data_IF_363223195942
#
_entry.id   IF_363223195942
#
_cell.length_a   1.000
_cell.length_b   1.000
_cell.length_c   1.000
_cell.angle_alpha   90.00
_cell.angle_beta   90.00
_cell.angle_gamma   90.00
#
_symmetry.space_group_name_H-M   'P 1'
#
loop_
_entity.id
_entity.type
_entity.pdbx_description
1 polymer ?
#
# COMPACT_ATOMS: atom_id res chain seq x y z
N UNK A 1 25.55 3.69 1.57
CA UNK A 1 24.82 2.89 0.58
C UNK A 1 23.98 3.79 -0.60
N UNK A 2 24.06 4.43 -1.74
CA UNK A 2 23.85 5.36 -2.21
C UNK A 2 22.14 5.41 -2.71
N UNK A 3 21.45 6.22 -2.35
CA UNK A 3 19.81 6.50 -2.57
C UNK A 3 19.37 6.01 -4.45
N UNK A 4 20.69 6.74 -5.14
CA UNK A 4 20.90 6.29 -6.89
C UNK A 4 19.61 4.39 -6.95
N UNK A 5 20.82 3.78 -6.14
CA UNK A 5 20.15 2.48 -6.26
C UNK A 5 18.67 2.09 -5.60
N UNK A 6 18.23 2.83 -5.11
CA UNK A 6 16.43 2.57 -4.46
C UNK A 6 15.72 3.32 -5.54
N UNK A 7 16.17 4.59 -5.90
CA UNK A 7 15.57 5.51 -7.09
C UNK A 7 15.34 4.33 -8.36
N UNK A 8 15.93 3.62 -8.94
CA UNK A 8 16.07 2.78 -10.16
C UNK A 8 14.68 2.12 -9.86
N UNK A 9 14.78 0.86 -8.48
CA UNK A 9 14.33 -0.38 -8.33
C UNK A 9 12.59 0.38 -8.30
N UNK A 10 12.57 1.41 -7.17
CA UNK A 10 10.66 1.93 -6.95
C UNK A 10 10.41 2.26 -8.39
N UNK A 11 11.31 3.61 -8.95
CA UNK A 11 10.70 3.85 -10.65
C UNK A 11 10.11 2.40 -11.46
N UNK A 12 10.89 1.51 -11.67
CA UNK A 12 10.98 0.45 -12.12
C UNK A 12 10.01 -0.25 -11.91
N UNK A 13 9.94 -0.76 -10.75
CA UNK A 13 9.04 -1.58 -9.72
C UNK A 13 7.27 -1.24 -10.18
N UNK A 14 7.34 0.00 -10.20
CA UNK A 14 5.92 1.21 -10.40
C UNK A 14 5.54 1.56 -11.74
N UNK A 15 6.58 1.45 -12.73
CA UNK A 15 6.85 2.05 -13.99
C UNK A 15 6.13 0.99 -14.82
N UNK A 16 4.81 0.48 -15.22
CA UNK A 16 4.46 0.04 -16.56
C UNK A 16 4.42 0.98 -17.62
N UNK A 17 5.43 0.31 -18.47
CA UNK A 17 6.04 0.60 -19.83
C UNK A 17 7.26 1.50 -20.05
N UNK A 18 8.64 0.83 -20.74
CA UNK A 18 9.64 1.50 -21.47
C UNK A 18 10.49 2.06 -20.34
N UNK A 19 11.38 2.02 -19.89
CA UNK A 19 12.85 1.88 -19.63
C UNK A 19 13.88 1.31 -20.46
N UNK A 20 14.62 1.87 -21.49
CA UNK A 20 15.71 1.55 -22.37
C UNK A 20 17.04 2.16 -21.28
N UNK A 21 18.25 0.69 -21.00
CA UNK A 21 19.30 1.65 -20.44
C UNK A 21 20.06 2.37 -20.61
N UNK A 22 20.16 4.01 -20.00
CA UNK A 22 21.69 4.84 -20.50
C UNK A 22 22.86 4.28 -19.32
N UNK A 23 23.20 2.84 -19.60
CA UNK A 23 24.43 2.79 -18.45
C UNK A 23 25.42 4.40 -19.30
N UNK A 24 25.99 4.64 -17.78
CA UNK A 24 27.02 5.88 -17.59
C UNK A 24 28.17 5.34 -16.57
N UNK A 25 29.27 4.56 -17.02
CA UNK A 25 30.43 4.58 -16.38
C UNK A 25 31.24 5.22 -15.47
N UNK A 26 32.56 4.83 -14.71
CA UNK A 26 33.45 6.06 -14.41
C UNK A 26 33.10 6.25 -13.13
N UNK A 27 34.35 6.23 -11.76
CA UNK A 27 35.43 5.28 -11.60
C UNK A 27 35.57 5.01 -10.08
N UNK A 28 36.81 4.29 -10.21
CA UNK A 28 36.88 3.56 -8.93
C UNK A 28 37.95 4.97 -7.98
N UNK A 29 37.74 4.53 -6.80
CA UNK A 29 38.54 5.48 -6.17
C UNK A 29 38.76 5.35 -4.75
N UNK A 30 40.61 4.78 -4.18
CA UNK A 30 40.71 4.59 -2.89
C UNK A 30 39.83 4.19 -1.62
N UNK A 31 40.67 2.96 -1.57
CA UNK A 31 40.62 2.34 0.38
C UNK A 31 40.84 3.28 1.14
N UNK A 32 40.04 3.49 2.53
CA UNK A 32 41.37 3.48 3.81
C UNK A 32 41.62 2.54 4.61
N UNK A 33 42.57 2.06 5.00
CA UNK A 33 42.82 0.83 6.29
C UNK A 33 42.75 1.53 7.39
N UNK A 34 42.10 0.69 8.48
CA UNK A 34 42.24 1.09 9.98
C UNK A 34 42.36 -0.54 10.84
N UNK A 35 43.37 -0.68 11.63
CA UNK A 35 44.24 -1.79 11.98
C UNK A 35 42.92 -2.01 13.33
N UNK A 36 42.92 -3.35 13.91
CA UNK A 36 42.87 -4.03 14.89
C UNK A 36 42.62 -3.49 16.52
N UNK A 37 42.40 -3.96 17.26
CA UNK A 37 42.02 -5.07 18.06
C UNK A 37 40.83 -5.13 18.86
N UNK A 38 40.24 -5.90 19.25
CA UNK A 38 39.44 -6.15 20.67
C UNK A 38 39.04 -7.88 20.42
N UNK A 39 39.88 -8.78 20.92
CA UNK A 39 39.39 -9.92 20.82
C UNK A 39 38.15 -10.37 21.67
N UNK A 40 37.29 -10.79 21.60
CA UNK A 40 36.32 -11.69 22.59
C UNK A 40 36.26 -12.79 22.24
N UNK A 41 36.33 -13.79 23.66
CA UNK A 41 36.21 -15.28 23.55
C UNK A 41 35.63 -15.89 22.86
N UNK A 42 35.49 -17.25 22.45
CA UNK A 42 34.40 -17.70 21.61
C UNK A 42 33.52 -18.62 22.87
N UNK A 43 32.16 -18.28 22.22
CA UNK A 43 30.82 -18.84 23.01
C UNK A 43 30.87 -20.28 21.74
N UNK A 44 30.95 -21.27 22.52
CA UNK A 44 30.81 -22.88 22.13
C UNK A 44 29.40 -22.63 21.36
N UNK A 45 28.90 -23.05 20.01
CA UNK A 45 27.76 -22.98 19.73
C UNK A 45 27.03 -24.23 20.18
N UNK A 46 26.23 -24.30 20.39
CA UNK A 46 25.91 -25.47 20.46
C UNK A 46 25.31 -26.12 18.74
N UNK A 47 25.39 -27.19 18.82
CA UNK A 47 24.61 -27.20 17.33
C UNK A 47 23.22 -27.52 17.42
N UNK A 48 22.29 -26.71 16.94
CA UNK A 48 21.36 -26.99 15.90
C UNK A 48 21.01 -27.62 15.28
N UNK A 49 20.49 -28.65 14.77
CA UNK A 49 20.28 -29.38 14.16
C UNK A 49 19.44 -28.95 13.06
N UNK A 50 19.95 -29.33 11.23
CA UNK A 50 19.06 -28.52 10.28
C UNK A 50 17.72 -28.80 10.32
N UNK A 51 16.97 -27.75 10.53
CA UNK A 51 15.30 -27.54 10.12
C UNK A 51 15.68 -27.85 9.01
N UNK A 52 14.18 -29.22 8.73
CA UNK A 52 13.91 -29.88 7.46
C UNK A 52 13.41 -29.02 6.59
N UNK A 53 14.56 -28.72 5.18
CA UNK A 53 14.46 -27.72 4.48
C UNK A 53 12.45 -28.03 3.97
N UNK A 54 11.84 -27.53 3.54
CA UNK A 54 10.52 -27.60 3.06
C UNK A 54 10.72 -27.70 1.72
N UNK A 55 10.30 -28.92 0.65
CA UNK A 55 11.04 -28.73 -0.72
C UNK A 55 10.24 -27.64 -0.95
N UNK A 56 11.32 -27.26 -2.21
CA UNK A 56 11.09 -25.99 -3.16
C UNK A 56 9.42 -26.33 -3.99
N UNK A 57 8.43 -25.06 -3.41
CA UNK A 57 7.30 -25.08 -3.99
C UNK A 57 7.31 -25.32 -5.53
N UNK A 58 6.48 -26.07 -6.72
CA UNK A 58 6.81 -26.16 -7.79
C UNK A 58 5.48 -25.96 -8.26
N UNK A 59 5.61 -24.98 -8.76
CA UNK A 59 4.68 -23.81 -9.83
C UNK A 59 5.16 -24.07 -11.18
N UNK A 60 3.95 -25.00 -11.93
CA UNK A 60 4.43 -25.04 -13.57
C UNK A 60 4.17 -23.12 -13.84
N UNK A 61 5.70 -23.20 -14.89
CA UNK A 61 5.72 -21.57 -15.27
C UNK A 61 3.76 -21.50 -16.02
N UNK A 62 2.90 -20.50 -15.50
CA UNK A 62 1.68 -20.20 -16.66
C UNK A 62 1.78 -21.21 -17.55
N UNK A 63 0.69 -21.84 -18.57
CA UNK A 63 0.21 -22.11 -19.67
C UNK A 63 -0.72 -21.95 -20.13
N UNK A 64 -0.96 -21.54 -21.31
CA UNK A 64 -1.84 -20.59 -21.96
C UNK A 64 -1.87 -19.03 -22.56
N UNK A 65 -2.50 -18.47 -23.09
CA UNK A 65 -2.18 -17.21 -23.52
C UNK A 65 -2.73 -15.85 -21.75
N UNK A 66 -1.63 -15.02 -21.47
CA UNK A 66 -2.13 -14.27 -20.69
C UNK A 66 -3.98 -13.89 -20.55
N UNK A 67 -4.51 -14.91 -19.62
CA UNK A 67 -6.19 -14.57 -19.48
C UNK A 67 -6.15 -13.50 -18.87
N UNK A 68 -5.85 -12.33 -19.83
CA UNK A 68 -6.50 -11.15 -18.85
C UNK A 68 -7.97 -10.99 -19.22
N UNK A 69 -8.68 -10.92 -18.59
CA UNK A 69 -9.92 -11.32 -19.11
C UNK A 69 -9.90 -11.21 -17.25
N UNK A 70 -10.71 -9.98 -16.18
CA UNK A 70 -10.94 -9.91 -15.23
C UNK A 70 -11.99 -10.78 -14.97
N UNK A 71 -12.11 -11.46 -13.65
CA UNK A 71 -13.01 -12.04 -12.92
C UNK A 71 -14.27 -11.13 -13.23
N UNK A 72 -15.02 -12.23 -14.05
CA UNK A 72 -16.71 -11.13 -14.03
C UNK A 72 -16.53 -9.92 -13.21
N UNK A 73 -16.72 -9.14 -13.47
CA UNK A 73 -16.61 -7.51 -13.21
C UNK A 73 -17.76 -7.06 -11.79
N UNK A 74 -18.59 -8.27 -11.86
CA UNK A 74 -19.26 -7.97 -10.67
C UNK A 74 -19.21 -8.88 -9.17
N UNK A 75 -17.76 -9.80 -9.05
CA UNK A 75 -17.15 -10.17 -8.26
C UNK A 75 -16.19 -9.20 -7.52
N UNK A 76 -15.71 -8.10 -7.98
CA UNK A 76 -14.68 -7.47 -7.45
C UNK A 76 -15.27 -6.12 -6.06
N UNK A 77 -16.36 -5.94 -6.72
CA UNK A 77 -17.05 -4.89 -5.69
C UNK A 77 -17.32 -4.96 -4.11
N UNK A 78 -17.75 -6.29 -3.35
CA UNK A 78 -17.79 -6.48 -2.24
C UNK A 78 -16.48 -6.83 -1.72
N UNK A 79 -16.32 -6.47 -0.27
CA UNK A 79 -15.28 -6.96 0.44
C UNK A 79 -14.86 -8.35 0.21
N UNK A 80 -16.20 -9.31 0.29
CA UNK A 80 -16.35 -10.89 0.19
C UNK A 80 -15.44 -11.52 -0.92
N UNK A 81 -15.95 -10.34 -2.39
CA UNK A 81 -15.65 -10.90 -3.86
C UNK A 81 -13.95 -10.80 -4.06
N UNK A 82 -13.38 -9.10 -3.27
CA UNK A 82 -12.37 -9.30 -3.57
C UNK A 82 -11.49 -10.28 -2.70
N UNK A 83 -11.79 -10.60 -1.46
CA UNK A 83 -10.95 -11.52 -0.82
C UNK A 83 -11.33 -12.85 -1.45
N UNK A 84 -12.30 -13.46 -2.05
CA UNK A 84 -12.46 -14.70 -3.32
C UNK A 84 -11.50 -13.99 -4.84
N UNK A 85 -11.08 -13.09 -5.21
CA UNK A 85 -10.06 -12.71 -6.06
C UNK A 85 -8.64 -12.88 -5.26
N UNK A 86 -8.56 -12.66 -4.30
CA UNK A 86 -7.03 -12.81 -3.49
C UNK A 86 -6.95 -14.44 -3.71
N UNK A 87 -7.96 -15.06 -2.72
CA UNK A 87 -7.99 -16.64 -2.34
C UNK A 87 -7.77 -17.31 -3.91
N UNK A 88 -8.39 -16.56 -4.82
CA UNK A 88 -8.43 -17.47 -6.56
C UNK A 88 -6.78 -17.22 -6.61
N UNK A 89 -6.11 -15.91 -6.53
CA UNK A 89 -4.91 -15.96 -7.35
C UNK A 89 -3.79 -16.35 -6.13
N UNK A 90 -4.02 -16.56 -5.57
CA UNK A 90 -3.27 -17.48 -4.41
C UNK A 90 -3.28 -18.78 -4.59
N UNK A 91 -4.24 -19.89 -4.39
CA UNK A 91 -4.41 -20.77 -5.27
C UNK A 91 -3.94 -21.11 -6.45
N UNK A 92 -4.03 -20.48 -7.67
CA UNK A 92 -3.47 -20.60 -9.21
C UNK A 92 -2.20 -20.36 -8.51
N UNK A 93 -1.16 -19.39 -7.54
CA UNK A 93 0.16 -19.06 -7.55
C UNK A 93 0.66 -19.22 -6.20
N UNK A 94 0.38 -20.33 -5.56
CA UNK A 94 1.09 -20.77 -4.48
C UNK A 94 1.93 -20.67 -3.49
N UNK A 95 3.04 -21.11 -4.97
CA UNK A 95 4.83 -20.64 -4.64
C UNK A 95 5.08 -18.82 -4.61
N UNK A 96 4.26 -18.19 -5.25
CA UNK A 96 4.86 -17.04 -5.71
C UNK A 96 4.12 -15.83 -4.91
N UNK A 97 3.40 -16.86 -3.99
CA UNK A 97 2.50 -15.41 -3.58
C UNK A 97 1.77 -16.18 -2.10
N UNK A 98 1.52 -15.22 -0.78
CA UNK A 98 1.02 -15.81 0.45
C UNK A 98 -0.37 -14.93 0.50
N UNK A 99 -1.40 -15.75 1.05
CA UNK A 99 -2.72 -14.85 1.83
C UNK A 99 -2.30 -14.53 3.11
N UNK A 100 -2.62 -13.55 3.58
CA UNK A 100 -2.89 -13.18 4.91
C UNK A 100 -3.45 -12.36 5.05
N UNK A 101 -4.29 -12.77 6.47
CA UNK A 101 -5.09 -11.97 7.09
C UNK A 101 -4.76 -10.61 8.10
N UNK A 102 -4.32 -9.63 7.74
CA UNK A 102 -3.70 -8.65 8.65
C UNK A 102 -4.58 -7.98 9.42
N UNK A 103 -5.71 -8.50 9.78
CA UNK A 103 -6.98 -7.60 11.04
C UNK A 103 -8.16 -7.73 10.71
N UNK A 104 -8.82 -7.07 11.22
CA UNK A 104 -10.42 -7.87 11.22
C UNK A 104 -11.12 -5.94 11.68
N UNK A 105 -12.07 -5.34 10.79
CA UNK A 105 -12.75 -4.30 10.80
C UNK A 105 -13.61 -4.42 12.48
N UNK A 106 -14.35 -3.28 12.55
CA UNK A 106 -15.50 -3.46 13.82
C UNK A 106 -16.26 -4.53 13.43
N UNK A 107 -16.89 -4.82 12.12
CA UNK A 107 -18.18 -5.60 12.15
C UNK A 107 -17.54 -7.11 11.73
N UNK A 108 -16.48 -7.45 12.33
CA UNK A 108 -15.71 -8.32 12.07
C UNK A 108 -14.95 -9.10 10.47
N UNK A 109 -15.11 -7.82 9.93
CA UNK A 109 -14.46 -8.37 8.60
C UNK A 109 -12.94 -8.63 8.12
N UNK A 110 -12.77 -9.74 7.72
CA UNK A 110 -11.38 -9.96 7.49
C UNK A 110 -10.52 -8.75 6.75
N UNK A 111 -9.60 -8.13 7.15
CA UNK A 111 -8.57 -7.41 5.88
C UNK A 111 -7.52 -8.43 5.78
N UNK A 112 -7.41 -8.38 4.04
CA UNK A 112 -6.43 -9.61 3.38
C UNK A 112 -5.46 -9.17 2.64
N UNK A 113 -4.49 -9.33 2.76
CA UNK A 113 -3.30 -9.24 1.86
C UNK A 113 -2.59 -10.02 0.84
N UNK A 114 -2.48 -9.94 -0.03
CA UNK A 114 -1.89 -11.10 -0.84
C UNK A 114 -0.60 -10.39 -1.04
N UNK A 115 0.45 -11.19 -0.55
CA UNK A 115 1.89 -11.19 -0.80
C UNK A 115 2.29 -11.54 -1.63
N UNK A 116 3.37 -10.65 -2.51
CA UNK A 116 3.76 -11.12 -3.70
C UNK A 116 5.53 -11.52 -3.80
N UNK A 117 6.09 -12.40 -4.28
CA UNK A 117 6.97 -12.59 -4.45
C UNK A 117 8.00 -13.16 -3.24
N UNK A 118 9.37 -13.78 -3.93
CA UNK A 118 10.20 -14.68 -3.07
C UNK A 118 10.02 -14.27 -1.69
N UNK A 119 9.51 -15.03 -0.37
CA UNK A 119 9.88 -14.35 0.88
C UNK A 119 10.64 -15.15 1.62
N UNK A 120 12.00 -14.51 1.97
CA UNK A 120 13.19 -14.65 2.77
C UNK A 120 13.46 -13.51 3.80
N UNK A 121 13.77 -13.92 4.62
CA UNK A 121 14.20 -12.28 5.55
C UNK A 121 15.35 -11.63 5.01
N UNK A 122 15.93 -12.16 3.82
CA UNK A 122 17.37 -11.26 3.55
C UNK A 122 17.21 -10.06 3.14
N UNK A 123 16.77 -8.82 3.95
CA UNK A 123 17.12 -7.63 3.33
C UNK A 123 16.76 -6.92 2.06
N UNK A 124 16.00 -7.62 1.47
CA UNK A 124 15.16 -7.29 0.51
C UNK A 124 13.96 -6.34 1.29
N UNK A 125 13.92 -4.94 -0.06
CA UNK A 125 12.89 -4.18 0.05
C UNK A 125 11.42 -4.64 -0.21
N UNK A 126 10.69 -4.30 0.99
CA UNK A 126 8.96 -4.46 1.03
C UNK A 126 8.00 -3.50 0.21
N UNK A 127 7.33 -3.22 -0.09
CA UNK A 127 6.24 -2.54 -0.73
C UNK A 127 5.42 -2.47 -0.64
N UNK A 128 4.10 -1.37 0.07
CA UNK A 128 3.06 -1.91 0.08
C UNK A 128 2.07 -0.79 -0.68
N UNK A 129 1.15 -1.80 -1.60
CA UNK A 129 -0.22 -0.91 -2.07
C UNK A 129 -1.58 -1.47 -1.83
N UNK A 130 -1.95 -0.48 -1.34
CA UNK A 130 -3.32 -0.52 -0.40
C UNK A 130 -4.24 0.84 -0.93
N UNK A 131 -5.97 0.50 -1.10
CA UNK A 131 -6.74 0.92 -1.20
C UNK A 131 -7.87 0.45 -0.46
N UNK A 132 -9.18 1.47 -0.88
CA UNK A 132 -10.40 1.71 0.14
C UNK A 132 -9.80 1.72 1.69
N UNK A 133 -9.30 3.15 1.56
CA UNK A 133 -9.05 3.52 3.55
C UNK A 133 -10.91 3.88 3.31
N UNK A 134 -11.27 5.00 1.81
CA UNK A 134 -12.73 4.92 2.12
C UNK A 134 -13.28 4.03 1.23
N UNK A 135 -14.37 3.56 1.81
CA UNK A 135 -15.13 2.37 1.59
C UNK A 135 -16.20 3.00 0.62
N UNK A 136 -16.60 4.30 -0.22
CA UNK A 136 -16.97 5.03 -1.52
C UNK A 136 -16.25 4.95 -2.27
N UNK A 137 -15.03 4.36 -2.51
CA UNK A 137 -13.78 4.44 -3.79
C UNK A 137 -14.10 2.53 -4.47
N UNK A 138 -14.77 1.50 -4.23
CA UNK A 138 -14.78 0.54 -5.17
C UNK A 138 -13.23 0.27 -6.02
N UNK A 139 -13.52 1.37 -6.93
CA UNK A 139 -12.50 1.13 -8.06
C UNK A 139 -11.53 0.83 -7.86
N UNK A 140 -10.29 2.16 -6.71
CA UNK A 140 -9.44 1.63 -6.01
C UNK A 140 -8.93 0.28 -5.97
N UNK A 141 -9.76 -0.38 -5.45
CA UNK A 141 -9.21 -2.07 -4.90
C UNK A 141 -9.15 -2.41 -5.94
N UNK A 142 -9.94 -2.47 -7.03
CA UNK A 142 -9.61 -3.25 -8.72
C UNK A 142 -8.29 -2.95 -9.10
N UNK A 143 -7.32 -1.64 -8.55
CA UNK A 143 -6.15 -1.20 -9.30
C UNK A 143 -5.21 -2.22 -8.62
N UNK A 144 -5.20 -2.68 -7.03
CA UNK A 144 -4.29 -3.18 -6.28
C UNK A 144 -4.53 -4.50 -6.44
N UNK A 145 -5.96 -5.52 -7.03
CA UNK A 145 -5.98 -6.60 -7.38
C UNK A 145 -5.48 -7.21 -8.99
N UNK A 146 -5.95 -5.82 -9.76
CA UNK A 146 -5.06 -5.81 -10.82
C UNK A 146 -3.32 -5.88 -11.01
N UNK A 147 -2.99 -5.18 -10.06
CA UNK A 147 -1.36 -5.16 -9.77
C UNK A 147 -1.01 -6.13 -9.72
N UNK A 148 -1.39 -7.16 -8.23
CA UNK A 148 -1.56 -8.66 -8.51
C UNK A 148 -1.61 -9.82 -9.20
N UNK A 149 -2.95 -9.27 -9.81
CA UNK A 149 -2.95 -9.99 -11.28
C UNK A 149 -1.45 -10.36 -12.56
N UNK A 150 -1.29 -8.77 -12.57
CA UNK A 150 -0.41 -8.72 -13.30
C UNK A 150 1.07 -9.14 -13.31
N UNK A 151 1.57 -9.47 -12.10
CA UNK A 151 2.59 -9.68 -11.70
C UNK A 151 2.83 -11.00 -11.61
N UNK A 152 1.49 -11.81 -10.89
CA UNK A 152 1.38 -12.99 -11.10
C UNK A 152 1.42 -13.99 -12.45
N UNK A 153 0.65 -13.25 -13.37
CA UNK A 153 0.40 -13.36 -14.67
C UNK A 153 1.53 -13.77 -15.97
N UNK A 154 2.25 -12.94 -15.35
CA UNK A 154 3.81 -12.96 -16.55
C UNK A 154 5.04 -12.94 -15.45
N UNK A 155 4.92 -13.91 -14.38
CA UNK A 155 6.13 -14.26 -14.16
C UNK A 155 6.46 -15.79 -15.33
N UNK A 156 7.93 -15.92 -15.44
CA UNK A 156 8.63 -16.71 -15.95
C UNK A 156 8.37 -15.78 -17.78
N UNK A 157 7.45 -14.95 -18.07
CA UNK A 157 7.16 -14.55 -19.66
C UNK A 157 7.25 -12.73 -19.46
N UNK A 158 8.14 -11.94 -18.29
CA UNK A 158 8.35 -10.72 -18.47
C UNK A 158 9.57 -10.75 -17.46
N UNK A 159 11.09 -10.54 -17.99
CA UNK A 159 12.04 -10.69 -17.19
C UNK A 159 12.06 -9.24 -16.38
N UNK A 160 11.09 -8.01 -16.55
CA UNK A 160 11.60 -7.25 -15.72
C UNK A 160 10.23 -7.62 -14.31
N UNK A 161 9.46 -8.11 -14.49
CA UNK A 161 8.06 -8.82 -13.86
C UNK A 161 9.36 -9.88 -12.85
N UNK A 162 9.73 -10.75 -13.25
CA UNK A 162 10.71 -12.03 -13.02
C UNK A 162 11.66 -10.93 -11.56
N UNK A 163 12.10 -10.05 -11.99
CA UNK A 163 13.37 -9.13 -11.32
C UNK A 163 12.20 -8.39 -10.00
N UNK A 164 11.29 -7.60 -9.94
CA UNK A 164 10.61 -7.48 -9.19
C UNK A 164 10.18 -8.62 -8.42
N UNK A 165 9.37 -9.34 -8.72
CA UNK A 165 9.57 -10.75 -8.26
C UNK A 165 10.59 -11.65 -7.16
N UNK A 166 11.59 -11.13 -7.51
CA UNK A 166 13.19 -11.88 -7.13
C UNK A 166 13.57 -11.00 -5.87
N UNK A 167 13.62 -9.63 -6.21
CA UNK A 167 14.12 -8.38 -5.56
C UNK A 167 12.97 -7.79 -4.76
N UNK A 168 12.09 -8.23 -4.57
CA UNK A 168 10.97 -7.38 -3.55
C UNK A 168 9.85 -8.43 -2.96
N UNK A 169 9.62 -7.93 -2.26
CA UNK A 169 8.30 -8.19 -1.53
C UNK A 169 6.96 -7.27 -1.11
N UNK A 170 5.94 -7.39 -2.43
CA UNK A 170 5.27 -6.96 -2.45
C UNK A 170 3.71 -7.47 -1.61
N UNK A 171 3.56 -6.31 -0.94
CA UNK A 171 2.15 -6.45 0.42
C UNK A 171 1.22 -5.29 -0.71
N UNK A 172 -0.13 -6.32 -1.31
CA UNK A 172 -1.03 -5.73 -1.39
C UNK A 172 -1.93 -5.99 -0.98
N UNK A 173 -3.14 -5.02 -0.27
CA UNK A 173 -4.12 -4.91 0.39
C UNK A 173 -5.23 -4.46 -0.09
N UNK A 174 -6.26 -5.08 -0.72
CA UNK A 174 -6.83 -3.63 -2.08
C UNK A 174 -7.77 -3.46 -1.14
N UNK A 175 -8.91 -3.45 0.41
CA UNK A 175 -9.38 -2.96 0.95
C UNK A 175 -9.08 -2.81 2.71
N UNK A 176 -8.54 -1.63 2.93
CA UNK A 176 -8.49 -1.53 4.37
C UNK A 176 -10.16 -1.43 4.66
N UNK A 177 -11.01 -0.70 4.70
CA UNK A 177 -11.97 -0.48 5.19
C UNK A 177 -13.31 -1.59 4.51
N UNK A 178 -13.47 -2.69 5.05
CA UNK A 178 -14.23 -3.46 4.32
C UNK A 178 -15.61 -3.32 4.95
N UNK A 179 -15.69 -2.48 6.13
CA UNK A 179 -16.84 -2.39 6.51
C UNK A 179 -17.75 -1.12 6.09
N UNK A 180 -16.77 -0.02 5.43
CA UNK A 180 -17.66 1.11 4.75
C UNK A 180 -17.77 0.71 3.31
N UNK A 181 -16.82 -0.27 2.85
CA UNK A 181 -17.21 -0.72 1.11
C UNK A 181 -18.42 -1.60 1.15
N UNK A 182 -18.26 -2.38 2.26
CA UNK A 182 -20.18 -2.99 1.98
C UNK A 182 -21.10 -2.63 2.11
N UNK A 183 -21.35 -1.32 2.91
CA UNK A 183 -21.94 -0.41 3.15
C UNK A 183 -22.46 0.44 2.10
N UNK A 184 -21.41 0.89 1.48
CA UNK A 184 -21.25 2.02 -0.05
C UNK A 184 -22.15 1.20 -0.86
N UNK A 185 -21.62 -0.15 -1.15
CA UNK A 185 -22.05 -1.63 -2.55
C UNK A 185 -23.26 -1.97 -1.67
N UNK A 186 -23.80 -2.17 -0.90
CA UNK A 186 -25.19 -2.35 -0.75
C UNK A 186 -26.22 -1.70 -0.35
N UNK A 187 -25.77 -0.31 -0.63
CA UNK A 187 -26.73 1.18 -0.38
C UNK A 187 -27.21 1.28 0.63
N UNK A 188 -26.37 0.95 1.77
CA UNK A 188 -27.19 0.73 3.43
C UNK A 188 -27.69 1.82 3.37
N UNK A 189 -27.35 2.89 3.06
CA UNK A 189 -26.99 4.66 3.42
C UNK A 189 -27.77 4.90 1.96
N UNK A 190 -28.48 5.13 1.34
CA UNK A 190 -28.61 5.87 0.25
C UNK A 190 -30.01 6.52 0.29
N UNK A 191 -30.17 7.49 0.00
CA UNK A 191 -31.28 8.32 0.68
C UNK A 191 -31.42 8.86 1.87
N UNK A 192 -30.20 8.59 2.65
CA UNK A 192 -30.27 9.28 4.28
C UNK A 192 -29.84 10.61 4.57
N UNK A 193 -29.50 11.42 2.88
CA UNK A 193 -28.78 12.61 3.10
C UNK A 193 -27.20 12.64 3.15
N UNK A 194 -26.57 11.56 3.67
CA UNK A 194 -25.37 11.74 3.50
C UNK A 194 -24.54 12.54 2.46
N UNK A 195 -23.64 13.27 2.77
CA UNK A 195 -22.63 13.88 1.96
C UNK A 195 -21.74 12.55 1.36
N UNK A 196 -21.21 11.72 1.97
CA UNK A 196 -20.45 10.49 1.25
C UNK A 196 -21.01 9.35 2.23
N UNK A 197 -21.77 8.99 1.65
CA UNK A 197 -22.52 7.46 1.89
C UNK A 197 -21.37 6.27 1.96
N UNK A 198 -21.30 5.62 3.41
CA UNK A 198 -20.14 4.38 2.97
C UNK A 198 -18.51 4.51 2.92
N UNK A 199 -18.57 6.21 3.27
CA UNK A 199 -16.46 6.33 3.23
C UNK A 199 -16.16 5.91 4.35
N UNK A 200 -16.39 6.19 5.78
CA UNK A 200 -16.15 5.85 6.69
C UNK A 200 -16.30 4.49 7.42
N UNK A 201 -15.33 3.79 8.10
CA UNK A 201 -15.01 2.40 8.62
C UNK A 201 -16.94 2.42 9.22
N UNK A 202 -17.23 0.88 9.97
CA UNK A 202 -17.54 0.33 10.73
C UNK A 202 -18.32 0.50 12.09
N UNK A 203 -17.41 1.87 12.79
CA UNK A 203 -17.55 2.00 14.28
C UNK A 203 -18.67 2.45 14.54
N UNK A 204 -19.79 1.75 15.69
CA UNK A 204 -20.45 2.81 16.61
C UNK A 204 -20.31 3.76 17.14
N UNK A 205 -20.26 5.09 16.74
CA UNK A 205 -20.22 6.48 17.49
C UNK A 205 -21.04 6.86 18.87
N UNK A 206 -22.29 6.34 18.35
CA UNK A 206 -23.06 7.03 19.48
C UNK A 206 -23.18 5.81 20.46
N UNK A 207 -22.83 4.34 20.36
CA UNK A 207 -23.23 3.04 21.38
C UNK A 207 -24.20 2.99 21.34
N UNK A 208 -25.20 2.99 20.54
CA UNK A 208 -26.12 2.41 20.58
C UNK A 208 -26.53 0.76 19.83
N UNK A 209 -25.25 0.19 19.38
CA UNK A 209 -24.80 -1.21 18.79
C UNK A 209 -25.60 -1.44 17.26
N UNK A 210 -25.78 -0.36 16.47
CA UNK A 210 -26.50 -0.35 15.36
C UNK A 210 -25.05 0.14 14.38
N UNK A 211 -24.98 -0.07 13.14
CA UNK A 211 -23.85 0.43 12.49
C UNK A 211 -25.10 1.63 11.36
N UNK A 212 -25.30 2.46 12.05
CA UNK A 212 -25.76 4.07 11.49
C UNK A 212 -25.05 4.89 10.81
N UNK A 213 -25.91 5.81 10.17
CA UNK A 213 -25.43 6.68 8.55
C UNK A 213 -24.78 7.66 9.13
N UNK A 214 -24.14 8.31 10.62
CA UNK A 214 -23.27 8.87 11.05
C UNK A 214 -22.37 8.08 11.73
N UNK A 215 -22.31 7.14 11.74
CA UNK A 215 -21.33 6.14 12.16
C UNK A 215 -19.28 6.10 11.73
N UNK A 216 -18.77 5.34 11.97
CA UNK A 216 -17.51 5.59 11.51
C UNK A 216 -16.01 6.32 11.77
N UNK A 217 -15.03 6.27 11.39
CA UNK A 217 -13.78 7.33 11.63
C UNK A 217 -13.49 7.25 9.58
N UNK A 218 -13.22 8.26 9.39
CA UNK A 218 -12.63 8.57 8.49
C UNK A 218 -11.22 8.07 8.49
N UNK A 219 -10.90 6.41 7.77
CA UNK A 219 -9.54 5.40 8.27
C UNK A 219 -8.19 6.63 7.53
N UNK A 220 -8.78 7.16 6.67
CA UNK A 220 -7.14 7.93 6.54
C UNK A 220 -7.50 10.17 6.85
N UNK A 221 -7.84 10.17 7.84
CA UNK A 221 -7.68 11.07 8.91
C UNK A 221 -7.07 10.46 10.47
N UNK A 222 -6.71 9.10 10.27
CA UNK A 222 -7.19 8.52 12.04
C UNK A 222 -5.38 8.17 12.14
N UNK A 223 -4.63 8.47 11.44
CA UNK A 223 -2.95 7.94 11.65
C UNK A 223 -2.29 8.79 12.34
N UNK A 224 -1.55 8.39 13.48
CA UNK A 224 -1.48 9.05 13.97
C UNK A 224 0.13 10.69 14.27
N UNK A 225 0.40 10.76 12.76
CA UNK A 225 1.50 11.77 12.21
C UNK A 225 0.59 13.12 12.19
N UNK A 226 0.93 14.31 12.74
CA UNK A 226 0.18 15.47 12.77
C UNK A 226 -0.90 15.17 13.07
N UNK A 227 -1.65 14.10 13.70
CA UNK A 227 -3.20 14.05 13.96
C UNK A 227 -3.78 15.12 14.48
N UNK A 228 -5.07 15.83 14.47
CA UNK A 228 -5.46 16.63 13.91
C UNK A 228 -4.72 18.27 14.56
N UNK A 229 -3.40 18.61 13.72
CA UNK A 229 -2.96 18.99 13.95
C UNK A 229 -3.44 20.84 13.07
N UNK A 230 -4.47 20.36 12.19
CA UNK A 230 -5.03 21.58 11.40
C UNK A 230 -6.30 22.22 12.12
N UNK A 231 -6.16 21.99 13.82
CA UNK A 231 -7.97 21.94 14.09
C UNK A 231 -9.07 21.13 13.34
N UNK A 232 -9.98 22.14 13.30
CA UNK A 232 -10.98 21.29 11.99
C UNK A 232 -11.23 21.54 11.13
N UNK A 233 -10.01 22.18 10.28
CA UNK A 233 -10.05 22.23 8.73
C UNK A 233 -9.45 21.25 7.95
N UNK A 234 -8.52 20.47 8.19
CA UNK A 234 -8.22 19.28 8.05
C UNK A 234 -8.59 17.90 7.89
N UNK A 235 -8.88 17.75 9.46
CA UNK A 235 -10.24 16.83 9.77
C UNK A 235 -11.04 17.63 10.81
N UNK A 236 -12.18 16.63 11.39
CA UNK A 236 -13.14 17.23 12.28
C UNK A 236 -12.90 16.26 13.94
N UNK A 237 -13.33 16.53 15.03
CA UNK A 237 -13.74 15.83 15.83
C UNK A 237 -15.29 15.83 15.84
N UNK A 238 -16.17 16.34 15.19
CA UNK A 238 -17.35 15.55 15.23
C UNK A 238 -17.78 14.37 14.82
N UNK A 239 -18.42 13.86 15.20
CA UNK A 239 -18.26 12.44 14.63
C UNK A 239 -19.45 12.17 13.42
N UNK A 240 -19.74 12.62 13.48
CA UNK A 240 -21.19 12.80 12.44
C UNK A 240 -20.76 12.92 11.03
N UNK A 241 -19.64 13.57 11.16
CA UNK A 241 -19.58 14.29 9.53
C UNK A 241 -18.36 13.14 8.97
N UNK A 242 -17.95 12.96 7.89
CA UNK A 242 -17.44 12.38 6.63
C UNK A 242 -15.96 12.21 7.32
N UNK A 243 -15.63 13.64 7.62
CA UNK A 243 -14.38 13.36 7.93
C UNK A 243 -13.60 13.27 9.21
N UNK A 244 -14.95 12.66 10.46
CA UNK A 244 -14.24 12.43 11.63
C UNK A 244 -12.71 11.69 11.69
N UNK A 245 -12.16 12.05 12.80
CA UNK A 245 -10.65 11.51 12.61
C UNK A 245 -10.67 10.66 13.38
N UNK A 246 -11.81 10.27 14.49
CA UNK A 246 -12.06 9.71 15.72
C UNK A 246 -11.45 10.14 16.41
N UNK A 247 -11.88 9.41 17.96
CA UNK A 247 -11.26 9.89 19.51
C UNK A 247 -10.05 9.57 19.76
N UNK A 248 -9.29 9.22 19.01
CA UNK A 248 -7.60 9.27 19.67
C UNK A 248 -6.58 8.96 18.02
N UNK A 249 -5.43 9.59 18.07
CA UNK A 249 -4.43 8.58 16.52
C UNK A 249 -5.15 7.07 16.70
N UNK A 250 -5.31 6.65 15.47
CA UNK A 250 -4.92 5.04 15.61
C UNK A 250 -5.84 4.25 16.07
N UNK A 251 -6.87 4.88 16.66
CA UNK A 251 -8.20 4.45 17.21
C UNK A 251 -8.47 2.83 16.48
N UNK A 252 -8.82 3.31 15.21
CA UNK A 252 -9.36 2.21 14.34
C UNK A 252 -8.65 0.21 14.18
N UNK A 253 -9.31 -0.33 14.10
CA UNK A 253 -8.91 -1.80 14.32
C UNK A 253 -7.93 -1.82 12.95
N UNK A 254 -8.51 -1.51 11.83
CA UNK A 254 -8.47 -1.25 10.50
C UNK A 254 -7.00 -0.11 10.54
N UNK A 255 -7.13 0.83 10.92
CA UNK A 255 -6.19 1.79 11.26
C UNK A 255 -4.60 1.28 11.73
N UNK A 256 -4.97 0.10 12.73
CA UNK A 256 -4.34 -0.47 13.70
C UNK A 256 -3.48 -1.68 12.90
N UNK A 257 -4.04 -2.33 11.75
CA UNK A 257 -3.79 -3.26 11.33
C UNK A 257 -2.47 -2.36 10.19
N UNK A 258 -3.16 -1.94 9.71
CA UNK A 258 -1.73 -1.01 8.74
C UNK A 258 -0.65 -0.72 9.41
N UNK A 259 -0.65 -0.25 10.40
CA UNK A 259 0.45 0.09 11.29
C UNK A 259 1.04 -1.09 12.02
N UNK A 260 0.59 -1.52 12.22
CA UNK A 260 1.03 -2.96 12.58
C UNK A 260 2.00 -3.79 11.62
N UNK A 261 1.43 -3.98 10.30
CA UNK A 261 2.52 -4.52 9.45
C UNK A 261 3.49 -3.55 8.69
N UNK A 262 3.24 -2.14 8.85
CA UNK A 262 4.10 -1.35 8.48
C UNK A 262 5.56 -1.30 9.31
N UNK A 263 4.90 -0.67 10.90
CA UNK A 263 6.04 -0.94 11.93
C UNK A 263 6.93 -2.63 11.60
N UNK A 264 6.38 -3.66 11.15
CA UNK A 264 6.80 -5.17 11.24
C UNK A 264 7.71 -5.01 9.73
N UNK A 265 7.44 -4.46 8.64
CA UNK A 265 8.28 -4.79 7.28
C UNK A 265 8.99 -3.41 7.40
N UNK A 266 8.73 -2.10 8.19
CA UNK A 266 9.39 -0.73 7.03
C UNK A 266 9.16 -0.78 6.17
N UNK A 267 7.95 -0.49 5.19
CA UNK A 267 8.45 -0.61 3.41
C UNK A 267 9.13 0.59 3.01
N UNK A 268 9.86 0.33 1.79
CA UNK A 268 10.80 1.51 1.15
C UNK A 268 9.97 1.89 0.30
N UNK A 269 8.60 1.53 -0.10
CA UNK A 269 8.27 2.85 -0.66
C UNK A 269 6.32 2.32 -0.41
N UNK A 270 5.45 2.67 -0.43
CA UNK A 270 4.06 2.83 -0.22
C UNK A 270 2.83 3.33 -1.38
N UNK A 271 2.25 3.09 -1.84
CA UNK A 271 1.26 3.53 -2.78
C UNK A 271 -0.67 3.31 -2.18
N UNK A 272 -1.01 4.42 -1.86
CA UNK A 272 -2.28 4.28 -1.16
C UNK A 272 -3.02 5.08 -2.42
N UNK A 273 -3.72 4.52 -3.31
CA UNK A 273 -5.06 3.93 -3.96
C UNK A 273 -6.14 4.82 -3.64
N UNK A 274 -6.63 5.98 -4.17
CA UNK A 274 -8.35 6.74 -3.69
C UNK A 274 -8.55 7.25 -5.16
N UNK A 275 -9.94 7.31 -5.64
CA UNK A 275 -10.59 7.50 -6.76
C UNK A 275 -11.28 8.89 -6.39
N UNK A 276 -11.19 9.71 -7.53
CA UNK A 276 -11.74 11.39 -7.74
C UNK A 276 -11.45 12.40 -7.51
N UNK A 277 -10.03 12.39 -8.14
CA UNK A 277 -8.76 12.80 -8.68
C UNK A 277 -8.30 12.45 -9.50
N UNK A 278 -7.24 13.17 -10.14
CA UNK A 278 -5.85 12.90 -11.17
C UNK A 278 -4.92 13.70 -10.47
N UNK A 279 -4.14 12.88 -9.75
CA UNK A 279 -2.91 13.32 -8.91
C UNK A 279 -2.23 12.23 -8.57
N UNK A 280 -1.10 12.86 -8.28
CA UNK A 280 -0.19 11.84 -7.26
C UNK A 280 0.49 12.93 -6.06
N UNK A 281 -0.09 12.26 -5.36
CA UNK A 281 -0.24 13.28 -3.99
C UNK A 281 1.43 12.86 -2.71
N UNK A 282 2.08 13.48 -2.88
CA UNK A 282 3.09 13.35 -1.79
C UNK A 282 3.59 14.21 -0.50
N UNK A 283 3.76 13.19 -0.01
CA UNK A 283 4.07 13.59 1.41
C UNK A 283 5.44 14.71 1.77
N UNK A 284 4.83 16.02 2.42
CA UNK A 284 3.88 15.74 3.73
C UNK A 284 2.66 16.37 2.93
N UNK A 285 1.09 15.31 3.11
CA UNK A 285 -0.21 16.66 2.67
C UNK A 285 -0.32 17.57 3.47
N UNK A 286 0.40 17.99 4.63
CA UNK A 286 -0.46 18.88 5.39
C UNK A 286 0.66 20.26 5.54
N UNK A 287 -0.21 21.30 5.27
CA UNK A 287 0.56 22.60 5.05
C UNK A 287 1.36 22.98 6.28
N UNK A 288 2.23 24.10 5.99
CA UNK A 288 3.49 24.01 7.36
C UNK A 288 4.02 23.27 7.73
N UNK A 289 3.73 21.66 7.31
CA UNK A 289 4.71 20.77 7.86
C UNK A 289 6.03 21.02 6.71
N UNK A 290 7.20 20.78 7.42
CA UNK A 290 8.38 20.74 6.16
C UNK A 290 8.58 19.37 5.65
N UNK A 291 8.76 19.43 4.53
CA UNK A 291 9.20 18.18 4.29
C UNK A 291 10.71 18.25 3.90
N UNK A 292 11.21 17.08 4.29
CA UNK A 292 12.45 16.59 4.19
C UNK A 292 13.18 16.93 3.09
N UNK A 293 14.93 17.27 3.26
CA UNK A 293 15.70 17.61 2.40
C UNK A 293 16.60 16.68 2.51
N UNK A 294 17.28 15.68 1.01
CA UNK A 294 16.61 15.63 0.14
C UNK A 294 14.66 15.14 -0.01
N UNK A 295 13.88 15.57 -0.76
CA UNK A 295 12.80 15.12 -1.39
C UNK A 295 12.50 13.71 -2.14
N UNK A 296 13.09 12.66 -1.27
CA UNK A 296 12.87 11.57 -2.43
C UNK A 296 11.64 11.25 -3.32
N UNK A 297 10.86 11.38 -2.14
CA UNK A 297 9.27 10.69 -2.41
C UNK A 297 8.84 11.04 -3.40
N UNK A 298 9.04 12.96 -3.44
CA UNK A 298 8.74 13.55 -4.47
C UNK A 298 9.28 13.87 -6.01
N UNK A 299 10.71 13.30 -6.13
CA UNK A 299 11.28 12.49 -7.25
C UNK A 299 11.10 11.56 -7.81
N UNK A 300 10.43 10.67 -6.83
CA UNK A 300 10.03 8.97 -7.24
C UNK A 300 9.07 9.39 -7.88
N UNK A 301 7.97 10.42 -7.27
CA UNK A 301 6.61 10.46 -7.45
C UNK A 301 6.63 10.91 -8.93
N UNK A 302 7.79 11.76 -9.75
CA UNK A 302 7.84 12.76 -10.81
C UNK A 302 8.37 11.95 -11.81
N UNK A 303 9.25 11.01 -11.33
CA UNK A 303 9.60 10.11 -12.10
C UNK A 303 8.47 8.66 -12.88
N UNK A 304 7.36 8.41 -11.58
CA UNK A 304 6.40 7.72 -11.86
C UNK A 304 5.37 8.22 -13.01
N UNK A 305 4.89 9.69 -12.26
CA UNK A 305 3.87 10.19 -13.11
C UNK A 305 4.37 10.27 -14.95
N UNK A 306 5.83 10.41 -15.31
CA UNK A 306 6.64 10.75 -16.33
C UNK A 306 6.28 9.27 -17.07
N UNK A 307 6.28 8.39 -16.48
CA UNK A 307 5.89 6.95 -17.60
C UNK A 307 4.27 6.52 -17.19
N UNK A 308 3.75 7.03 -16.58
CA UNK A 308 2.39 7.13 -16.64
C UNK A 308 1.27 7.33 -18.39
N UNK A 309 0.83 6.37 -18.55
CA UNK A 309 0.26 6.74 -19.87
C UNK A 309 -1.27 7.94 -19.45
N UNK A 310 -1.20 8.71 -20.88
CA UNK A 310 -1.64 9.97 -20.78
C UNK A 310 -3.19 9.41 -20.29
N UNK A 311 -3.77 10.19 -18.70
CA UNK A 311 -5.35 9.72 -17.99
C UNK A 311 -5.91 10.40 -19.41
N UNK A 312 -7.33 9.31 -19.88
CA UNK A 312 -8.39 10.22 -20.63
C UNK A 312 -9.10 11.60 -20.94
N UNK A 313 -9.35 11.85 -18.58
CA UNK A 313 -9.46 13.16 -18.77
C UNK A 313 -8.04 13.98 -18.21
N UNK A 314 -7.28 13.65 -18.24
CA UNK A 314 -6.48 14.57 -17.60
C UNK A 314 -6.07 15.89 -19.46
N UNK A 315 -6.90 17.05 -18.76
CA UNK A 315 -6.60 18.51 -19.46
C UNK A 315 -5.40 18.87 -19.95
N UNK A 316 -4.19 18.80 -19.20
CA UNK A 316 -2.64 19.00 -19.42
C UNK A 316 -1.47 18.16 -19.02
N UNK A 317 -0.21 18.35 -19.31
CA UNK A 317 0.67 17.56 -19.02
C UNK A 317 1.21 17.57 -18.01
N UNK A 318 1.74 17.33 -16.72
CA UNK A 318 2.44 15.52 -17.03
C UNK A 318 0.24 15.18 -16.37
N UNK A 319 0.50 13.59 -16.96
CA UNK A 319 -1.38 13.07 -17.02
C UNK A 319 -1.41 12.99 -15.40
N UNK A 320 -0.73 13.14 -14.53
CA UNK A 320 -0.74 12.63 -13.52
C UNK A 320 -0.05 13.92 -12.47
N UNK A 321 -0.72 14.95 -12.14
CA UNK A 321 0.19 16.35 -11.59
C UNK A 321 0.66 15.83 -10.06
N UNK A 322 1.82 15.83 -10.04
CA UNK A 322 2.57 15.30 -8.56
C UNK A 322 2.49 16.99 -8.17
N UNK A 323 1.96 16.63 -6.63
CA UNK A 323 1.48 18.09 -5.58
C UNK A 323 1.39 17.55 -4.60
N UNK A 324 1.57 18.45 -3.77
CA UNK A 324 1.24 18.25 -2.02
C UNK A 324 0.13 17.77 -1.79
N UNK A 325 -1.09 18.11 -1.91
CA UNK A 325 -1.98 17.92 -1.78
C UNK A 325 -3.12 18.44 -2.63
N UNK A 326 -4.64 18.25 -2.87
CA UNK A 326 -5.60 18.63 -3.14
C UNK A 326 -5.86 19.68 -1.88
N UNK A 327 -5.97 19.82 -0.91
CA UNK A 327 -6.34 20.46 0.15
C UNK A 327 -5.29 20.08 0.91
N UNK A 328 -5.04 20.64 2.48
CA UNK A 328 -4.36 20.70 3.50
C UNK A 328 -5.39 19.71 4.08
N UNK A 329 -4.93 18.53 4.99
CA UNK A 329 -5.31 17.37 5.31
C UNK A 329 -4.11 17.05 6.22
N UNK A 330 -4.94 16.12 7.59
CA UNK A 330 -3.86 15.42 8.69
C UNK A 330 -4.18 14.53 9.10
N UNK A 331 -3.68 13.64 9.65
CA UNK A 331 -3.46 12.02 10.12
C UNK A 331 -3.66 11.14 8.88
N UNK A 332 -3.16 11.45 7.75
CA UNK A 332 -3.29 10.58 6.60
C UNK A 332 -2.35 9.25 6.76
N UNK A 333 -2.52 8.20 6.24
CA UNK A 333 -1.83 7.02 5.90
C UNK A 333 -0.34 7.49 5.32
N UNK A 334 -0.33 7.64 4.11
CA UNK A 334 0.80 8.95 3.34
C UNK A 334 1.97 9.09 4.29
N UNK A 335 0.88 10.20 5.01
CA UNK A 335 2.27 11.17 5.93
C UNK A 335 2.56 10.59 7.09
N UNK A 336 1.89 9.29 7.86
CA UNK A 336 2.22 8.70 9.21
C UNK A 336 3.74 7.70 8.17
N UNK A 337 3.34 6.97 7.28
CA UNK A 337 4.40 5.95 6.41
C UNK A 337 5.25 6.76 5.95
N UNK A 338 5.75 7.96 5.60
CA UNK A 338 7.05 9.08 5.31
C UNK A 338 7.44 8.81 6.65
N UNK A 339 6.64 9.76 7.88
CA UNK A 339 7.00 9.97 9.14
C UNK A 339 7.63 9.50 10.26
N UNK A 340 6.96 7.97 10.15
CA UNK A 340 7.45 6.96 11.11
C UNK A 340 8.79 6.40 10.62
N UNK A 341 8.86 6.12 9.02
CA UNK A 341 9.60 5.12 8.86
C UNK A 341 10.58 5.57 7.82
N UNK A 342 10.27 6.62 7.04
CA UNK A 342 10.77 7.20 6.11
C UNK A 342 10.59 6.54 4.52
N UNK A 343 9.14 5.47 4.60
CA UNK A 343 8.89 4.69 3.18
C UNK A 343 8.79 6.19 2.13
N UNK A 344 8.89 5.94 1.15
CA UNK A 344 9.23 6.82 -0.35
C UNK A 344 7.38 6.83 -0.51
#
# INVERSE_FOLDING_TARGET
MKASAISSAVVCAIGLIGCEDRATTVASGATPTVSAIATVAPVTSASIAPTPTTPPCEEQPPTGEPHDAPPKEDLLPTPEGVAAALAALHERHPCSSELVEIGRSHLDRPIHALVVGQGSPDGKPSFFLNAVHHGDEPLSAAFVVDAARYLLSRRGRDARVDRYLTEARLWLVPVVNPDGLFAYVTKRFEGMGLKKPGRKNGRDNDGDGRFGPNDGVDLNRNYPFKWGFLGEEGSTAAWALHTFRGPTAGSEPETKAVIRIADAEIFAGSLSYHVGGIAMLVPYTIDRVRDPKPNEAWDVARDVAAQMSKHPDAVAAPPFPVQRNLYSVDGTDQDWHRAAHGTI
#
